data_IF_539617020170
#
_entry.id   IF_539617020170
#
_cell.length_a   1.000
_cell.length_b   1.000
_cell.length_c   1.000
_cell.angle_alpha   90.00
_cell.angle_beta   90.00
_cell.angle_gamma   90.00
#
_symmetry.space_group_name_H-M   'P 1'
#
loop_
_entity.id
_entity.type
_entity.pdbx_description
1 polymer ?
#
# COMPACT_ATOMS: atom_id res chain seq x y z
N UNK A 1 11.47 11.39 16.54
CA UNK A 1 11.99 10.95 14.71
C UNK A 1 11.65 12.47 14.22
N UNK A 2 12.64 12.26 13.57
CA UNK A 2 13.80 13.58 13.01
C UNK A 2 12.71 14.41 12.13
N UNK A 3 12.44 15.59 12.09
CA UNK A 3 11.74 16.35 11.30
C UNK A 3 11.62 16.73 9.39
N UNK A 4 12.58 16.37 9.32
CA UNK A 4 13.50 16.85 8.59
C UNK A 4 13.74 15.82 7.25
N UNK A 5 12.62 15.23 6.31
CA UNK A 5 13.21 14.90 5.19
C UNK A 5 11.90 16.02 4.08
N UNK A 6 13.30 16.94 3.53
CA UNK A 6 12.45 17.39 2.31
C UNK A 6 12.86 16.75 1.31
N UNK A 7 11.75 16.83 0.38
CA UNK A 7 11.31 16.00 -1.03
C UNK A 7 12.10 16.74 -2.12
N UNK A 8 13.26 15.87 -2.40
CA UNK A 8 14.13 16.94 -3.43
C UNK A 8 13.18 16.91 -4.85
N UNK A 9 12.91 18.14 -5.16
CA UNK A 9 12.60 18.72 -6.70
C UNK A 9 13.64 18.05 -8.08
N UNK A 10 13.09 17.40 -8.86
CA UNK A 10 13.71 17.11 -9.96
C UNK A 10 13.84 15.84 -10.20
N UNK A 11 13.72 15.12 -11.63
CA UNK A 11 13.83 13.66 -11.96
C UNK A 11 15.01 13.49 -11.51
N UNK A 12 15.29 12.32 -10.18
CA UNK A 12 15.89 11.37 -9.60
C UNK A 12 15.34 10.35 -9.65
N UNK A 13 16.38 9.17 -10.27
CA UNK A 13 15.57 7.72 -10.46
C UNK A 13 15.47 7.10 -9.25
N UNK A 14 13.35 6.37 -9.22
CA UNK A 14 13.34 6.40 -8.11
C UNK A 14 14.33 5.27 -6.97
N UNK A 15 15.01 4.78 -7.55
CA UNK A 15 16.22 4.06 -7.08
C UNK A 15 17.24 4.49 -6.05
N UNK A 16 17.60 5.62 -6.44
CA UNK A 16 18.14 6.69 -5.64
C UNK A 16 17.33 7.38 -4.07
N UNK A 17 16.03 6.89 -4.46
CA UNK A 17 15.28 7.89 -3.56
C UNK A 17 15.41 7.21 -2.81
N UNK A 18 15.19 5.87 -2.76
CA UNK A 18 15.31 4.72 -2.16
C UNK A 18 16.70 4.42 -0.94
N UNK A 19 17.65 4.47 -2.19
CA UNK A 19 18.79 4.51 -1.24
C UNK A 19 19.14 5.74 -0.19
N UNK A 20 18.76 6.70 -0.58
CA UNK A 20 18.77 7.59 0.47
C UNK A 20 18.01 7.60 1.89
N UNK A 21 17.49 7.07 1.78
CA UNK A 21 16.13 6.96 2.74
C UNK A 21 16.32 5.44 3.45
N UNK A 22 17.50 4.62 3.13
CA UNK A 22 17.95 3.28 3.76
C UNK A 22 18.74 3.90 4.60
N UNK A 23 18.46 3.59 5.72
CA UNK A 23 19.22 3.83 7.48
C UNK A 23 19.64 2.09 7.07
N UNK A 24 20.79 2.05 7.25
CA UNK A 24 21.78 0.75 6.89
C UNK A 24 21.33 -0.76 8.08
N UNK A 25 20.33 -0.93 8.17
CA UNK A 25 19.33 -2.46 8.65
C UNK A 25 17.77 -2.28 8.55
N UNK A 26 17.20 -1.33 8.10
CA UNK A 26 15.60 -1.48 7.58
C UNK A 26 15.32 -1.48 6.18
N UNK A 27 14.79 -2.25 5.95
CA UNK A 27 14.20 -2.49 4.60
C UNK A 27 12.68 -1.98 4.62
N UNK A 28 12.12 -1.01 4.23
CA UNK A 28 11.37 -0.20 4.28
C UNK A 28 10.07 -1.39 3.60
N UNK A 29 8.96 -2.21 4.01
CA UNK A 29 7.84 -2.31 3.57
C UNK A 29 7.09 -1.62 2.82
N UNK A 30 5.98 -1.69 1.64
CA UNK A 30 5.35 -0.98 1.11
C UNK A 30 3.76 -0.95 2.00
N UNK A 31 3.48 -0.26 2.79
CA UNK A 31 2.01 -0.02 3.43
C UNK A 31 0.83 0.93 2.77
N UNK A 32 -0.04 0.91 2.85
CA UNK A 32 -1.25 1.85 2.50
C UNK A 32 -1.66 2.58 4.01
N UNK A 33 -1.62 3.73 3.43
CA UNK A 33 -1.53 5.00 4.58
C UNK A 33 -2.91 5.90 4.42
N UNK A 34 -3.55 6.33 4.80
CA UNK A 34 -4.44 7.18 4.96
C UNK A 34 -4.58 8.38 5.76
N UNK A 35 -5.09 9.27 5.32
CA UNK A 35 -5.10 10.90 5.72
C UNK A 35 -6.00 11.61 5.56
N UNK A 36 -6.00 12.62 6.27
CA UNK A 36 -7.80 13.23 6.08
C UNK A 36 -6.92 14.73 5.38
N UNK A 37 -7.95 15.32 4.38
CA UNK A 37 -7.24 16.06 3.64
C UNK A 37 -8.88 17.74 4.30
N UNK A 38 -8.01 18.52 4.52
CA UNK A 38 -8.95 19.76 4.95
C UNK A 38 -9.25 20.82 3.35
N UNK A 39 -10.26 21.05 3.17
CA UNK A 39 -10.80 22.03 2.54
C UNK A 39 -11.39 23.16 2.86
N UNK A 40 -11.26 24.37 2.53
CA UNK A 40 -11.81 25.22 2.47
C UNK A 40 -13.35 25.27 1.79
N UNK A 41 -14.34 25.89 2.11
CA UNK A 41 -15.51 25.97 1.14
C UNK A 41 -15.44 26.63 0.35
N UNK A 42 -16.09 27.30 -0.75
CA UNK A 42 -16.01 27.90 -1.76
C UNK A 42 -16.03 29.40 -1.12
N UNK A 43 -15.39 30.12 -1.77
CA UNK A 43 -14.90 31.61 -1.28
C UNK A 43 -16.37 32.54 -1.51
N UNK A 44 -17.61 32.13 -2.38
CA UNK A 44 -19.13 32.50 -2.34
C UNK A 44 -19.78 32.19 -1.31
N UNK A 45 -19.45 31.13 -0.39
CA UNK A 45 -20.02 30.86 1.13
C UNK A 45 -19.15 31.13 2.26
N UNK A 46 -18.02 31.54 1.72
CA UNK A 46 -17.24 31.80 3.41
C UNK A 46 -17.58 33.64 3.48
N UNK A 47 -18.98 33.54 3.84
CA UNK A 47 -19.25 35.01 4.74
C UNK A 47 -18.49 35.28 5.74
N UNK A 48 -18.49 36.14 6.63
CA UNK A 48 -18.20 35.88 7.88
C UNK A 48 -18.93 35.34 8.86
N UNK A 49 -18.14 34.38 9.35
CA UNK A 49 -19.06 33.26 10.46
C UNK A 49 -18.75 33.78 12.09
N UNK A 50 -19.92 33.84 12.55
CA UNK A 50 -19.57 34.09 14.02
C UNK A 50 -20.15 32.74 14.90
N UNK A 51 -19.18 31.86 15.94
CA UNK A 51 -19.96 30.94 16.72
C UNK A 51 -20.23 31.54 18.00
N UNK A 52 -21.33 30.68 18.24
CA UNK A 52 -21.74 31.19 19.85
C UNK A 52 -20.70 30.81 20.49
N UNK A 53 -21.22 31.78 22.09
CA UNK A 53 -20.41 31.34 23.26
C UNK A 53 -21.74 30.66 24.28
N UNK A 54 -21.15 29.14 23.89
CA UNK A 54 -22.19 27.80 24.15
C UNK A 54 -22.41 27.92 25.51
N UNK A 55 -23.66 27.99 25.67
CA UNK A 55 -24.08 27.73 27.24
C UNK A 55 -23.70 25.89 28.03
N UNK A 56 -23.02 25.87 28.48
CA UNK A 56 -22.67 24.67 29.41
C UNK A 56 -21.14 24.00 28.94
N UNK A 57 -20.36 24.56 28.30
CA UNK A 57 -19.35 24.66 28.41
C UNK A 57 -18.29 25.79 27.84
N UNK A 58 -17.94 26.55 28.20
CA UNK A 58 -17.06 28.62 27.50
C UNK A 58 -16.24 27.73 26.51
N UNK A 59 -17.20 27.82 25.50
CA UNK A 59 -16.93 27.97 23.97
C UNK A 59 -15.87 29.32 23.66
N UNK A 60 -14.64 29.75 23.38
CA UNK A 60 -14.27 31.41 23.29
C UNK A 60 -15.27 32.03 21.56
N UNK A 61 -15.84 32.84 21.59
CA UNK A 61 -16.31 32.93 20.74
C UNK A 61 -15.36 33.59 19.73
N UNK A 62 -15.43 33.52 18.28
CA UNK A 62 -14.60 33.40 17.34
C UNK A 62 -15.80 34.06 16.34
N UNK A 63 -14.48 34.26 15.31
CA UNK A 63 -14.94 35.12 14.02
C UNK A 63 -13.84 34.52 12.68
N UNK A 64 -14.54 34.33 11.68
CA UNK A 64 -14.15 33.54 10.64
C UNK A 64 -13.91 34.22 9.37
N UNK A 65 -12.75 35.02 8.82
CA UNK A 65 -13.16 35.71 7.74
C UNK A 65 -11.96 35.05 6.73
N UNK A 66 -12.74 35.08 5.37
CA UNK A 66 -11.77 35.35 3.88
C UNK A 66 -10.96 36.07 3.59
N UNK A 67 -9.66 35.98 3.30
CA UNK A 67 -8.87 37.00 2.93
C UNK A 67 -8.66 37.35 1.55
N UNK A 68 -9.23 38.09 0.35
CA UNK A 68 -9.35 37.88 -0.85
C UNK A 68 -8.24 37.68 -1.45
N UNK A 69 -8.16 37.26 -2.77
CA UNK A 69 -7.45 36.79 -3.50
C UNK A 69 -6.47 35.77 -3.46
N UNK A 70 -6.66 35.16 -2.04
CA UNK A 70 -5.85 33.99 -1.62
C UNK A 70 -6.82 32.84 -0.90
N UNK A 71 -6.03 32.08 -0.75
CA UNK A 71 -6.60 30.67 0.22
C UNK A 71 -6.51 30.55 1.53
N UNK A 72 -6.44 31.89 2.01
CA UNK A 72 -5.88 31.94 3.46
C UNK A 72 -7.56 32.79 3.93
N UNK A 73 -7.52 31.88 5.63
CA UNK A 73 -8.16 32.69 6.58
C UNK A 73 -8.00 33.24 7.59
N UNK A 74 -8.56 34.02 8.18
CA UNK A 74 -8.11 35.14 9.40
C UNK A 74 -9.48 34.62 10.22
N UNK A 75 -8.70 33.70 11.20
CA UNK A 75 -9.71 33.48 12.92
C UNK A 75 -9.10 34.32 13.65
N UNK A 76 -10.12 35.07 14.52
CA UNK A 76 -10.19 36.06 15.69
C UNK A 76 -10.63 34.96 16.45
N UNK A 77 -10.04 35.33 17.43
CA UNK A 77 -10.92 34.30 18.70
C UNK A 77 -10.26 35.24 20.34
N UNK A 78 -11.77 34.85 20.97
CA UNK A 78 -11.92 35.64 21.94
C UNK A 78 -11.21 34.99 23.63
N UNK A 79 -10.66 35.18 23.45
CA UNK A 79 -9.75 34.28 25.21
C UNK A 79 -10.37 34.32 26.49
N UNK A 80 -11.86 34.37 26.25
CA UNK A 80 -12.81 35.10 27.64
C UNK A 80 -12.81 33.80 28.63
N UNK A 81 -12.36 32.54 28.10
CA UNK A 81 -12.23 30.96 29.18
C UNK A 81 -10.58 30.81 29.17
N UNK A 82 -11.06 29.92 30.45
CA UNK A 82 -9.70 28.77 30.78
C UNK A 82 -9.66 27.72 29.69
N UNK A 83 -8.91 27.69 29.15
CA UNK A 83 -8.58 26.52 28.54
C UNK A 83 -8.56 25.41 29.84
N UNK A 84 -9.87 24.74 29.61
CA UNK A 84 -9.63 23.57 30.76
C UNK A 84 -9.54 22.26 29.23
N UNK A 85 -9.38 22.26 28.70
CA UNK A 85 -9.09 21.17 27.94
C UNK A 85 -7.30 21.29 27.20
N UNK A 86 -6.24 20.89 27.75
CA UNK A 86 -5.34 20.66 27.25
C UNK A 86 -5.39 20.38 25.82
N UNK A 87 -4.47 21.35 24.52
CA UNK A 87 -4.55 20.93 23.52
C UNK A 87 -4.26 19.48 23.17
N UNK A 88 -2.85 18.99 23.77
CA UNK A 88 -2.86 17.55 24.04
C UNK A 88 -3.78 16.56 23.74
N UNK A 89 -5.32 17.00 24.59
CA UNK A 89 -5.92 16.09 24.40
C UNK A 89 -6.73 15.41 23.31
N UNK A 90 -6.91 16.09 22.26
CA UNK A 90 -7.43 16.33 20.96
C UNK A 90 -6.70 16.99 19.82
N UNK A 91 -5.30 16.52 19.75
CA UNK A 91 -4.75 17.00 18.49
C UNK A 91 -4.97 17.16 16.90
N UNK A 92 -5.64 17.99 16.54
CA UNK A 92 -6.23 17.63 15.24
C UNK A 92 -5.18 17.49 14.71
N UNK A 93 -4.67 16.65 14.13
CA UNK A 93 -3.09 16.16 12.87
C UNK A 93 -3.41 15.13 12.23
N UNK A 94 -3.00 15.80 11.00
CA UNK A 94 -2.97 15.30 9.14
C UNK A 94 -1.71 14.15 9.28
N UNK A 95 -1.25 13.41 10.30
CA UNK A 95 -0.15 12.45 9.90
C UNK A 95 -0.52 11.33 9.22
N UNK A 96 -0.68 10.83 8.68
CA UNK A 96 -0.90 9.60 7.86
C UNK A 96 -1.00 8.39 8.60
N UNK A 97 -2.03 7.51 9.21
CA UNK A 97 -2.07 6.12 9.44
C UNK A 97 -2.27 5.37 8.48
N UNK A 98 -1.17 3.83 8.87
CA UNK A 98 -1.80 2.52 8.47
C UNK A 98 -2.99 2.38 8.27
N UNK A 99 -3.79 1.85 7.15
CA UNK A 99 -4.50 1.43 6.61
C UNK A 99 -4.66 -0.35 7.33
N UNK A 100 -5.65 -0.47 8.60
CA UNK A 100 -5.85 -1.82 8.55
C UNK A 100 -6.96 -2.34 8.10
N UNK A 101 -6.61 -3.87 7.58
CA UNK A 101 -7.89 -4.30 6.99
C UNK A 101 -8.31 -5.49 7.09
N UNK A 102 -8.25 -5.47 8.68
CA UNK A 102 -9.21 -6.35 9.51
C UNK A 102 -9.03 -7.77 9.54
N UNK A 103 -7.62 -8.29 9.00
CA UNK A 103 -7.51 -9.39 8.50
C UNK A 103 -7.60 -9.86 6.95
N UNK A 104 -8.22 -9.06 6.28
CA UNK A 104 -8.23 -9.28 4.69
C UNK A 104 -7.42 -8.76 4.36
N UNK A 105 -6.95 -8.85 3.09
CA UNK A 105 -5.89 -8.36 2.33
C UNK A 105 -6.47 -6.96 1.17
N UNK A 106 -4.84 -5.87 1.02
CA UNK A 106 -5.46 -5.06 -0.06
C UNK A 106 -6.27 -5.39 -1.26
N UNK A 107 -5.66 -6.68 -1.92
CA UNK A 107 -6.48 -7.31 -2.60
C UNK A 107 -7.93 -7.53 -3.02
N UNK A 108 -8.36 -8.15 -1.34
CA UNK A 108 -9.57 -8.38 -1.34
C UNK A 108 -10.32 -7.31 -1.34
N UNK A 109 -10.34 -6.25 -0.78
CA UNK A 109 -11.08 -5.04 -0.44
C UNK A 109 -11.43 -3.91 -2.05
N UNK A 110 -10.39 -4.35 -2.83
CA UNK A 110 -9.95 -3.45 -4.60
C UNK A 110 -11.72 -4.47 -5.26
N UNK A 111 -11.49 -5.66 -4.73
CA UNK A 111 -12.69 -6.76 -5.28
C UNK A 111 -14.16 -6.13 -5.50
N UNK A 112 -14.25 -5.78 -4.28
CA UNK A 112 -15.71 -5.13 -3.29
C UNK A 112 -15.92 -4.33 -4.68
N UNK A 113 -14.93 -3.23 -4.28
CA UNK A 113 -15.36 -1.74 -5.18
C UNK A 113 -15.24 -2.31 -7.25
N UNK A 114 -14.83 -3.62 -7.49
CA UNK A 114 -14.63 -3.79 -8.84
C UNK A 114 -15.96 -3.55 -9.51
N UNK A 115 -17.19 -3.02 -9.20
CA UNK A 115 -18.17 -2.81 -9.72
C UNK A 115 -18.52 -1.37 -10.49
N UNK A 116 -17.51 -0.98 -9.42
CA UNK A 116 -17.08 1.20 -9.28
C UNK A 116 -16.09 1.71 -9.98
N UNK A 117 -14.89 0.51 -10.21
CA UNK A 117 -13.79 0.54 -11.89
C UNK A 117 -13.98 -0.54 -12.80
N UNK A 118 -14.65 1.10 -13.65
CA UNK A 118 -15.20 -0.23 -15.00
C UNK A 118 -14.08 -0.18 -15.66
N UNK A 119 -13.77 -1.13 -16.46
CA UNK A 119 -12.36 -1.78 -17.53
C UNK A 119 -13.15 -2.23 -18.65
N UNK A 120 -12.46 -1.26 -19.32
CA UNK A 120 -12.76 -1.98 -20.71
C UNK A 120 -11.67 -2.95 -21.40
N UNK A 121 -12.54 -4.18 -21.90
CA UNK A 121 -11.63 -4.97 -22.59
C UNK A 121 -10.81 -4.77 -23.68
N UNK A 122 -9.70 -5.05 -24.32
CA UNK A 122 -9.38 -4.50 -25.61
C UNK A 122 -10.55 -5.15 -26.63
N UNK A 123 -10.45 -4.27 -27.99
CA UNK A 123 -11.80 -4.71 -28.92
C UNK A 123 -11.16 -6.00 -29.82
N UNK A 124 -9.80 -6.30 -29.36
CA UNK A 124 -9.91 -7.59 -30.31
C UNK A 124 -8.23 -8.46 -29.38
N UNK A 125 -8.78 -9.91 -29.15
CA UNK A 125 -7.84 -10.79 -29.02
C UNK A 125 -7.11 -11.66 -29.49
N UNK A 126 -6.18 -11.44 -30.57
CA UNK A 126 -5.51 -12.96 -31.48
C UNK A 126 -5.02 -13.52 -30.18
N UNK A 127 -5.38 -14.90 -30.55
CA UNK A 127 -4.93 -15.89 -29.35
C UNK A 127 -3.92 -16.86 -29.65
N UNK A 128 -3.86 -16.77 -31.40
CA UNK A 128 -3.27 -18.10 -31.72
C UNK A 128 -2.96 -17.43 -33.30
N UNK A 129 -1.97 -17.95 -33.85
CA UNK A 129 -1.14 -17.39 -35.33
C UNK A 129 -1.48 -18.50 -36.25
N UNK A 130 -1.79 -18.44 -37.34
CA UNK A 130 -2.01 -19.70 -38.45
C UNK A 130 -0.62 -20.56 -38.44
N UNK A 131 0.35 -19.71 -38.44
CA UNK A 131 1.81 -20.74 -38.38
C UNK A 131 2.47 -20.94 -37.23
N UNK A 132 1.56 -21.32 -36.06
CA UNK A 132 1.85 -22.09 -34.87
C UNK A 132 2.11 -22.98 -34.79
N UNK A 133 1.57 -24.27 -35.63
CA UNK A 133 1.22 -25.33 -36.02
C UNK A 133 2.73 -26.11 -36.32
N UNK A 134 3.52 -24.43 -37.63
CA UNK A 134 5.03 -25.16 -37.78
C UNK A 134 5.72 -25.12 -36.77
N UNK A 135 5.45 -24.16 -35.49
CA UNK A 135 6.60 -23.98 -34.93
C UNK A 135 7.04 -25.39 -34.18
N UNK A 136 7.99 -26.23 -34.43
CA UNK A 136 8.13 -27.41 -33.82
C UNK A 136 9.32 -27.30 -32.67
N UNK A 137 9.52 -26.54 -31.86
CA UNK A 137 10.14 -25.89 -30.85
C UNK A 137 9.01 -26.18 -29.92
N UNK A 138 9.26 -27.82 -28.86
CA UNK A 138 8.65 -28.10 -27.84
C UNK A 138 10.00 -27.71 -27.00
N UNK A 139 9.89 -27.38 -25.57
CA UNK A 139 10.49 -27.57 -24.48
C UNK A 139 10.57 -29.03 -24.19
N UNK A 140 12.50 -29.29 -24.72
CA UNK A 140 12.64 -30.74 -24.02
C UNK A 140 13.16 -30.45 -22.51
N UNK A 141 11.54 -32.05 -22.10
CA UNK A 141 11.60 -32.13 -21.06
C UNK A 141 13.02 -33.63 -21.17
N UNK A 142 13.75 -33.91 -19.89
CA UNK A 142 14.62 -35.19 -20.34
C UNK A 142 13.53 -36.24 -19.90
N UNK A 143 13.38 -37.09 -20.59
CA UNK A 143 12.59 -38.13 -20.43
C UNK A 143 13.82 -39.09 -19.33
N UNK A 144 13.07 -39.46 -18.54
CA UNK A 144 13.93 -40.25 -17.56
C UNK A 144 13.86 -41.64 -17.57
N UNK A 145 14.83 -41.94 -18.93
CA UNK A 145 14.58 -42.95 -18.81
C UNK A 145 15.39 -44.30 -17.92
N UNK A 146 14.36 -44.79 -17.06
CA UNK A 146 14.96 -45.55 -16.17
C UNK A 146 16.11 -46.18 -16.80
N UNK A 147 17.33 -46.08 -16.14
CA UNK A 147 18.54 -47.48 -16.61
C UNK A 147 18.10 -48.43 -16.69
N UNK A 148 18.58 -49.10 -17.03
CA UNK A 148 18.11 -51.11 -17.24
C UNK A 148 19.11 -51.10 -16.69
N UNK A 149 20.91 -50.68 -16.67
CA UNK A 149 21.96 -50.98 -15.92
C UNK A 149 20.87 -50.87 -14.03
N UNK A 150 20.77 -49.60 -13.85
CA UNK A 150 20.66 -49.41 -12.53
C UNK A 150 19.21 -50.36 -11.97
N UNK A 151 18.27 -50.99 -13.16
CA UNK A 151 17.34 -52.15 -12.02
C UNK A 151 18.55 -53.47 -12.15
N UNK A 152 19.44 -53.64 -13.29
CA UNK A 152 20.33 -54.60 -12.92
C UNK A 152 21.06 -55.04 -11.94
N UNK A 153 21.50 -53.55 -11.38
CA UNK A 153 22.29 -53.53 -10.32
C UNK A 153 21.68 -53.82 -9.25
N UNK A 154 20.22 -53.24 -9.27
CA UNK A 154 19.23 -53.43 -7.97
C UNK A 154 19.00 -54.68 -7.88
N UNK A 155 18.65 -55.91 -8.79
CA UNK A 155 18.63 -57.21 -8.88
C UNK A 155 19.46 -57.79 -7.96
N UNK A 156 20.47 -57.41 -8.27
CA UNK A 156 21.95 -58.15 -8.16
C UNK A 156 22.15 -58.18 -6.60
N UNK A 157 22.01 -56.76 -6.06
CA UNK A 157 22.07 -56.38 -4.59
C UNK A 157 21.44 -56.93 -3.93
N UNK A 158 20.02 -57.02 -4.39
CA UNK A 158 18.54 -57.47 -3.57
C UNK A 158 19.23 -59.33 -3.52
N UNK A 159 19.55 -59.83 -4.27
CA UNK A 159 19.72 -61.27 -4.50
C UNK A 159 21.48 -61.20 -3.63
N UNK A 160 21.91 -60.62 -3.45
CA UNK A 160 23.43 -60.54 -2.76
C UNK A 160 22.78 -60.91 -1.14
N UNK A 161 22.51 -59.89 -0.78
CA UNK A 161 21.82 -59.44 0.71
C UNK A 161 20.93 -60.81 0.89
N UNK A 162 19.95 -61.23 -0.17
CA UNK A 162 19.30 -62.54 -0.04
C UNK A 162 20.20 -64.00 0.30
N UNK A 163 21.23 -63.79 0.00
CA UNK A 163 22.05 -64.95 0.06
C UNK A 163 23.05 -64.45 1.79
N UNK A 164 23.45 -63.53 1.53
CA UNK A 164 23.74 -63.00 2.65
C UNK A 164 22.77 -63.63 4.30
N UNK A 165 21.82 -63.22 3.88
CA UNK A 165 20.43 -63.26 4.94
C UNK A 165 20.49 -64.97 4.88
N UNK A 166 20.56 -65.75 4.09
CA UNK A 166 20.21 -67.50 4.05
C UNK A 166 21.47 -68.13 4.44
N UNK A 167 22.77 -67.21 4.80
CA UNK A 167 24.19 -67.59 5.25
C UNK A 167 24.16 -67.53 6.43
N UNK A 168 23.77 -66.71 7.42
CA UNK A 168 23.37 -66.30 8.64
C UNK A 168 22.54 -66.93 9.58
#
# INVERSE_FOLDING_TARGET
>A
MDPTMTIPSGESNIKDVFSKAMINRTLPAPCTMEVDLYQLVAERERRVQTGPAGVGHCRPPFVVQSIPSSDLILVVVHATCPLVSDPSEYPMNVIPSEVYYNGTSLNCQKIKFKHNLPRRRPPSCIKEHAQEEDIKLCGSANKSTLSYILKLTCLVTIYLISLLYKSS
#
